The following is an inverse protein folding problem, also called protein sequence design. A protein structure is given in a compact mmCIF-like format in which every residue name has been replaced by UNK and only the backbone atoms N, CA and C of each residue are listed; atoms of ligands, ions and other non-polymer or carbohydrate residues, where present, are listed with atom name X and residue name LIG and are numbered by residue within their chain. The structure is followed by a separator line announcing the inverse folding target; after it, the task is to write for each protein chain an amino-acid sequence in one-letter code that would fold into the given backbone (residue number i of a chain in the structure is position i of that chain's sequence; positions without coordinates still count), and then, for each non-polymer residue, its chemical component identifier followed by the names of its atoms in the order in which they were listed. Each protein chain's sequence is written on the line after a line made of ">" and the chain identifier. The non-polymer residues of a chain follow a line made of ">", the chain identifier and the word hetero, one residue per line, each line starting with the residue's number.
data_IF_649038749502
#
_entry.id   IF_649038749502
#
_cell.length_a   1.000
_cell.length_b   1.000
_cell.length_c   1.000
_cell.angle_alpha   90.00
_cell.angle_beta   90.00
_cell.angle_gamma   90.00
#
_symmetry.space_group_name_H-M   'P 1'
#
loop_
_entity.id
_entity.type
_entity.pdbx_description
1 polymer ?
#
# COMPACT_ATOMS: atom_id res chain seq x y z
N UNK A 1 -14.93 -28.95 -29.24
CA UNK A 1 -13.33 -29.02 -29.65
C UNK A 1 -12.73 -27.47 -29.28
N UNK A 2 -11.76 -27.87 -28.77
CA UNK A 2 -10.71 -26.68 -28.45
C UNK A 2 -10.00 -26.65 -29.88
N UNK A 3 -9.70 -25.37 -30.47
CA UNK A 3 -9.25 -24.93 -31.38
C UNK A 3 -7.71 -24.80 -31.11
N UNK A 4 -6.83 -25.77 -31.59
CA UNK A 4 -5.54 -25.60 -31.53
C UNK A 4 -4.76 -24.23 -31.20
N UNK A 5 -4.52 -24.15 -30.07
CA UNK A 5 -3.69 -22.24 -29.94
C UNK A 5 -2.35 -22.38 -30.72
N UNK A 6 -2.69 -21.28 -31.22
CA UNK A 6 -1.12 -20.88 -31.89
C UNK A 6 -0.25 -20.76 -31.53
N UNK A 7 0.86 -21.33 -31.87
CA UNK A 7 2.74 -21.33 -31.49
C UNK A 7 2.24 -20.14 -30.96
N UNK A 8 2.69 -20.28 -29.52
CA UNK A 8 3.33 -19.08 -29.32
C UNK A 8 5.00 -18.31 -29.48
N UNK A 9 5.20 -17.84 -30.98
CA UNK A 9 6.57 -18.24 -32.00
C UNK A 9 7.08 -16.44 -31.39
N UNK A 10 6.84 -16.10 -30.27
CA UNK A 10 7.89 -14.34 -29.88
C UNK A 10 8.52 -14.86 -28.74
N UNK A 11 9.61 -14.84 -28.56
CA UNK A 11 10.34 -15.29 -27.20
C UNK A 11 10.55 -13.89 -26.47
N UNK A 12 10.72 -12.91 -27.02
CA UNK A 12 11.19 -11.38 -26.69
C UNK A 12 9.64 -11.53 -25.91
N UNK A 13 8.66 -11.37 -26.50
CA UNK A 13 7.30 -10.91 -24.88
C UNK A 13 7.31 -12.08 -24.28
N UNK A 14 7.35 -13.52 -24.16
CA UNK A 14 7.26 -14.50 -22.90
C UNK A 14 8.72 -13.58 -21.89
N UNK A 15 9.61 -13.51 -22.75
CA UNK A 15 10.87 -13.23 -21.64
C UNK A 15 10.46 -11.95 -20.97
N UNK A 16 9.43 -10.86 -21.60
CA UNK A 16 9.19 -10.08 -20.95
C UNK A 16 8.09 -10.37 -19.82
N UNK A 17 7.12 -11.06 -20.32
CA UNK A 17 6.08 -11.40 -19.34
C UNK A 17 6.37 -11.96 -18.19
N UNK A 18 7.82 -12.88 -18.22
CA UNK A 18 8.30 -13.48 -17.16
C UNK A 18 8.91 -12.38 -15.98
N UNK A 19 9.96 -11.52 -16.60
CA UNK A 19 10.63 -10.86 -15.64
C UNK A 19 9.28 -9.62 -15.21
N UNK A 20 8.13 -9.45 -15.50
CA UNK A 20 6.83 -8.21 -14.99
C UNK A 20 6.47 -9.29 -14.29
N UNK A 21 5.86 -10.56 -14.28
CA UNK A 21 5.19 -11.42 -13.55
C UNK A 21 6.11 -11.49 -12.45
N UNK A 22 7.30 -11.53 -12.27
CA UNK A 22 8.50 -11.87 -11.15
C UNK A 22 8.40 -10.04 -10.46
N UNK A 23 8.69 -9.04 -11.43
CA UNK A 23 8.48 -7.76 -10.30
C UNK A 23 7.50 -7.23 -9.71
N UNK A 24 5.76 -8.25 -10.13
CA UNK A 24 4.91 -8.20 -9.84
C UNK A 24 4.77 -8.96 -8.40
N UNK A 25 5.18 -10.42 -8.64
CA UNK A 25 5.12 -11.09 -7.49
C UNK A 25 6.27 -10.18 -6.55
N UNK A 26 7.08 -9.57 -6.34
CA UNK A 26 8.17 -9.35 -5.54
C UNK A 26 7.02 -7.94 -5.06
N UNK A 27 6.42 -6.95 -5.71
CA UNK A 27 5.24 -5.97 -5.13
C UNK A 27 3.91 -6.17 -4.46
N UNK A 28 3.89 -7.74 -4.91
CA UNK A 28 2.85 -8.32 -3.90
C UNK A 28 2.91 -8.79 -2.89
N UNK A 29 4.64 -9.51 -2.77
CA UNK A 29 5.24 -10.03 -1.17
C UNK A 29 5.40 -8.32 -0.40
N UNK A 30 5.54 -7.26 -1.04
CA UNK A 30 6.18 -6.29 -0.13
C UNK A 30 4.71 -5.86 0.67
N UNK A 31 3.64 -5.64 -0.33
CA UNK A 31 2.62 -5.18 0.09
C UNK A 31 1.59 -5.69 1.49
N UNK A 32 2.34 -7.14 1.79
CA UNK A 32 1.58 -7.49 3.48
C UNK A 32 2.58 -7.16 4.12
N UNK A 33 4.51 -7.21 3.74
CA UNK A 33 5.58 -7.23 4.99
C UNK A 33 6.05 -6.04 5.26
N UNK A 34 5.54 -4.97 4.58
CA UNK A 34 6.10 -3.36 5.16
C UNK A 34 4.79 -3.09 6.26
N UNK A 35 3.67 -3.83 5.84
CA UNK A 35 2.76 -2.84 7.12
C UNK A 35 3.63 -3.93 8.72
N UNK A 36 3.53 -5.20 8.22
CA UNK A 36 3.71 -5.72 9.39
C UNK A 36 5.08 -5.29 10.17
N UNK A 37 6.25 -5.14 9.32
CA UNK A 37 7.30 -4.87 9.68
C UNK A 37 7.51 -3.23 10.25
N UNK A 38 6.61 -2.74 10.03
CA UNK A 38 6.47 -1.15 10.87
C UNK A 38 5.57 -1.51 12.11
N UNK A 39 4.56 -2.46 12.24
CA UNK A 39 3.70 -2.80 13.34
C UNK A 39 4.89 -3.88 14.49
N UNK A 40 5.29 -3.97 13.88
CA UNK A 40 6.54 -5.25 14.78
C UNK A 40 7.86 -3.89 15.37
N UNK A 41 7.83 -2.99 14.17
CA UNK A 41 8.51 -1.94 14.89
C UNK A 41 8.52 -0.77 15.97
N UNK A 42 6.94 -1.10 16.05
CA UNK A 42 5.86 0.00 16.65
C UNK A 42 5.94 -0.99 18.07
N UNK A 43 5.56 -2.20 18.00
CA UNK A 43 5.62 -3.13 19.52
C UNK A 43 6.68 -2.84 20.02
N UNK A 44 8.04 -3.13 19.19
CA UNK A 44 9.61 -3.64 20.02
C UNK A 44 9.80 -1.72 20.70
N UNK A 45 8.95 -1.09 19.88
CA UNK A 45 9.30 0.59 20.52
C UNK A 45 8.59 0.68 22.19
N UNK A 46 7.22 0.15 22.10
CA UNK A 46 5.98 0.42 22.85
C UNK A 46 6.92 -0.59 24.30
N UNK A 47 7.59 -1.78 23.96
CA UNK A 47 7.85 -2.74 24.98
C UNK A 47 9.45 -2.15 25.06
N UNK A 48 10.32 -1.70 25.07
CA UNK A 48 11.52 -1.24 25.51
C UNK A 48 11.03 0.11 26.23
N UNK A 49 10.06 0.87 26.10
CA UNK A 49 9.45 2.06 26.95
C UNK A 49 9.36 2.17 28.45
N UNK A 50 9.16 0.47 29.03
CA UNK A 50 8.98 0.17 30.04
C UNK A 50 10.24 0.36 30.85
N UNK A 51 11.47 0.08 30.47
CA UNK A 51 12.53 0.30 30.96
C UNK A 51 13.50 0.88 30.45
N UNK A 52 13.13 2.12 30.39
CA UNK A 52 14.18 3.34 30.17
C UNK A 52 13.79 4.62 31.21
N UNK A 53 14.37 4.27 32.63
CA UNK A 53 14.04 5.95 33.43
C UNK A 53 15.03 7.13 32.74
N UNK A 54 14.20 8.48 32.54
CA UNK A 54 15.01 9.26 32.03
C UNK A 54 14.99 10.08 30.73
N UNK A 55 13.98 8.76 29.59
CA UNK A 55 14.19 9.40 28.29
C UNK A 55 12.78 9.76 28.05
N UNK A 56 12.77 10.72 27.36
CA UNK A 56 11.26 11.03 26.71
C UNK A 56 10.20 10.30 26.23
N UNK A 57 9.53 9.56 26.00
CA UNK A 57 8.67 8.63 25.35
C UNK A 57 8.03 8.92 24.51
N UNK A 58 7.60 10.09 24.75
CA UNK A 58 6.77 11.19 23.31
C UNK A 58 7.42 11.33 22.44
N UNK A 59 8.66 11.93 22.69
CA UNK A 59 9.57 12.11 21.82
C UNK A 59 9.83 11.18 20.52
N UNK A 60 9.95 9.51 21.43
CA UNK A 60 9.57 8.11 20.53
C UNK A 60 8.97 8.22 19.81
N UNK A 61 7.67 8.38 20.14
CA UNK A 61 6.35 7.79 19.33
C UNK A 61 5.86 8.96 18.85
N UNK A 62 6.43 10.61 18.60
CA UNK A 62 6.31 11.57 17.83
C UNK A 62 7.58 11.05 16.87
N UNK A 63 8.83 10.03 16.64
CA UNK A 63 9.50 9.80 15.69
C UNK A 63 8.87 8.53 14.42
N UNK A 64 8.43 8.09 15.46
CA UNK A 64 7.43 6.61 15.16
C UNK A 64 6.74 6.49 14.22
N UNK A 65 5.67 7.68 14.67
CA UNK A 65 4.73 8.41 13.78
C UNK A 65 5.23 9.13 12.81
N UNK A 66 6.06 9.64 12.91
CA UNK A 66 6.86 10.35 11.86
C UNK A 66 7.03 9.43 10.50
N UNK A 67 7.89 8.13 10.83
CA UNK A 67 8.43 7.55 10.21
C UNK A 67 7.34 6.54 9.75
N UNK A 68 6.09 6.36 10.27
CA UNK A 68 4.51 5.52 9.89
C UNK A 68 4.09 6.42 8.71
N UNK A 69 4.51 7.71 8.83
CA UNK A 69 3.90 8.56 7.24
C UNK A 69 4.58 8.17 6.44
N UNK A 70 6.36 8.37 6.51
CA UNK A 70 6.76 7.62 5.83
C UNK A 70 6.38 6.50 4.59
N UNK A 71 6.40 5.13 5.67
CA UNK A 71 6.05 3.60 5.40
C UNK A 71 4.80 4.05 4.73
N UNK A 72 3.95 4.68 4.80
CA UNK A 72 2.68 4.78 4.37
C UNK A 72 2.84 5.52 3.20
N UNK A 73 3.54 6.30 2.51
CA UNK A 73 4.26 7.34 1.19
C UNK A 73 4.49 6.36 0.42
N UNK A 74 5.79 5.51 1.07
CA UNK A 74 6.09 4.52 -0.05
C UNK A 74 5.42 3.10 -0.10
N UNK A 75 4.00 2.76 0.94
CA UNK A 75 3.28 1.97 0.64
C UNK A 75 2.11 2.02 -0.64
N UNK A 76 2.24 3.49 -0.75
CA UNK A 76 1.37 3.81 -1.78
C UNK A 76 2.12 3.96 -3.00
N UNK A 77 2.88 3.63 -3.48
CA UNK A 77 4.12 3.72 -4.29
C UNK A 77 4.27 2.41 -4.49
N UNK A 78 4.10 1.16 -4.25
CA UNK A 78 4.28 -0.45 -4.03
C UNK A 78 2.92 -0.44 -4.62
N UNK A 79 1.92 0.04 -4.41
CA UNK A 79 0.08 -0.52 -4.74
C UNK A 79 0.21 0.31 -5.78
N UNK A 80 0.39 1.15 -6.48
CA UNK A 80 0.64 1.70 -7.84
C UNK A 80 1.38 0.94 -8.37
N UNK A 81 2.74 0.72 -8.04
CA UNK A 81 3.80 -0.18 -9.07
C UNK A 81 3.02 -1.65 -9.44
N UNK A 82 2.49 -2.26 -8.58
CA UNK A 82 1.75 -3.16 -8.72
C UNK A 82 0.72 -3.66 -9.07
N UNK A 83 -0.25 -2.21 -9.05
CA UNK A 83 -1.38 -2.01 -9.71
C UNK A 83 -1.26 -2.10 -11.55
N UNK A 84 -0.34 -1.03 -11.78
CA UNK A 84 0.62 -0.74 -13.19
C UNK A 84 0.80 -2.36 -13.30
N UNK A 85 1.50 -2.78 -13.03
CA UNK A 85 2.29 -3.92 -13.45
C UNK A 85 1.23 -5.38 -13.31
N UNK A 86 0.27 -5.17 -12.97
CA UNK A 86 -0.99 -5.80 -13.03
C UNK A 86 -1.54 -5.85 -14.30
N UNK A 87 -1.92 -4.88 -14.61
CA UNK A 87 -2.14 -4.17 -15.47
C UNK A 87 -1.55 -4.35 -16.98
N UNK A 88 -0.21 -4.29 -16.70
CA UNK A 88 0.78 -4.90 -18.08
C UNK A 88 1.00 -6.14 -18.30
N UNK A 89 0.77 -6.95 -17.48
CA UNK A 89 0.64 -8.38 -17.79
C UNK A 89 -0.73 -8.84 -18.24
N UNK A 90 -1.95 -8.19 -17.90
CA UNK A 90 -2.93 -8.20 -18.67
C UNK A 90 -2.80 -8.15 -20.10
N UNK A 91 -2.35 -6.94 -19.93
CA UNK A 91 -2.38 -6.46 -21.64
C UNK A 91 -1.15 -7.22 -22.69
N UNK A 92 -0.01 -8.22 -21.90
CA UNK A 92 0.78 -8.90 -22.43
C UNK A 92 -0.38 -10.30 -23.08
N UNK A 93 -0.66 -11.01 -21.77
CA UNK A 93 -1.52 -12.03 -22.21
C UNK A 93 -2.10 -12.01 -23.39
N UNK A 94 -3.24 -10.80 -22.84
CA UNK A 94 -4.15 -10.73 -24.60
C UNK A 94 -3.24 -10.51 -25.98
N UNK A 95 -2.31 -9.75 -25.64
CA UNK A 95 -1.26 -10.06 -27.16
C UNK A 95 -0.99 -11.42 -27.60
N UNK A 96 -0.38 -11.91 -26.20
CA UNK A 96 -0.32 -13.52 -26.56
C UNK A 96 -1.77 -14.33 -26.64
N UNK A 97 -2.49 -13.93 -26.73
CA UNK A 97 -3.83 -14.78 -27.30
C UNK A 97 -3.71 -15.88 -25.30
N UNK A 98 -3.09 -15.59 -24.46
CA UNK A 98 -3.34 -16.52 -23.07
C UNK A 98 -4.73 -15.60 -22.49
N UNK A 99 -5.16 -16.50 -21.70
CA UNK A 99 -6.02 -16.43 -20.46
C UNK A 99 -5.51 -15.88 -19.43
N UNK A 100 -6.58 -14.68 -19.42
CA UNK A 100 -5.93 -13.45 -18.01
C UNK A 100 -5.62 -14.23 -16.81
N UNK A 101 -4.45 -14.14 -16.30
CA UNK A 101 -3.87 -15.33 -15.10
C UNK A 101 -3.96 -14.34 -13.99
N UNK A 102 -3.48 -12.77 -13.99
CA UNK A 102 -3.44 -12.12 -12.45
C UNK A 102 -4.71 -10.80 -12.78
N UNK A 103 -4.84 -10.72 -11.11
CA UNK A 103 -6.02 -9.84 -11.00
C UNK A 103 -5.68 -9.07 -9.35
N UNK A 104 -5.98 -7.86 -9.43
CA UNK A 104 -5.85 -7.05 -8.37
C UNK A 104 -7.36 -7.45 -7.07
N UNK A 105 -6.61 -6.93 -6.14
CA UNK A 105 -7.47 -7.23 -4.52
C UNK A 105 -7.40 -6.37 -3.89
N UNK A 106 -8.26 -5.37 -3.87
CA UNK A 106 -8.62 -4.25 -3.54
C UNK A 106 -8.45 -4.39 -2.07
N UNK A 107 -9.39 -5.14 -1.74
CA UNK A 107 -9.93 -5.37 -0.50
C UNK A 107 -9.15 -6.14 0.90
N UNK A 108 -8.19 -6.73 -0.08
CA UNK A 108 -6.91 -6.84 0.89
C UNK A 108 -5.82 -5.88 1.38
N UNK A 109 -5.68 -4.86 -0.01
CA UNK A 109 -4.73 -3.77 0.23
C UNK A 109 -5.17 -2.61 0.92
N UNK A 110 -6.79 -2.14 1.42
CA UNK A 110 -7.30 -0.98 2.21
C UNK A 110 -6.71 -1.43 3.34
N UNK A 111 -7.17 -2.70 4.16
CA UNK A 111 -6.86 -2.49 5.47
C UNK A 111 -5.81 -2.69 5.85
N UNK A 112 -4.60 -2.80 4.99
CA UNK A 112 -3.28 -2.65 5.31
C UNK A 112 -2.85 -1.04 5.23
N UNK A 113 -3.67 -0.27 4.39
CA UNK A 113 -3.52 1.31 4.31
C UNK A 113 -3.67 1.62 5.85
N UNK A 114 -5.05 1.45 5.87
CA UNK A 114 -5.66 1.68 7.35
C UNK A 114 -4.98 1.58 8.53
N UNK A 115 -4.05 0.36 8.70
CA UNK A 115 -3.43 -0.26 9.58
C UNK A 115 -2.29 0.84 10.00
N UNK A 116 -1.19 1.08 8.74
CA UNK A 116 -0.48 1.92 8.88
C UNK A 116 -0.62 3.35 9.41
N UNK A 117 -1.87 4.04 8.65
CA UNK A 117 -1.86 5.37 9.23
C UNK A 117 -2.57 5.19 10.78
N UNK A 118 -3.56 4.25 10.89
CA UNK A 118 -4.53 4.34 12.13
C UNK A 118 -2.73 4.01 13.67
N UNK A 119 -1.90 3.65 12.99
CA UNK A 119 -0.59 3.63 13.92
C UNK A 119 0.41 4.69 13.93
N UNK A 120 0.34 5.35 12.82
CA UNK A 120 1.30 6.75 12.75
C UNK A 120 0.59 7.92 13.36
N UNK A 121 -0.89 8.19 13.11
CA UNK A 121 -1.31 8.68 13.68
C UNK A 121 -1.15 8.93 14.91
N UNK A 122 -1.77 7.31 15.74
CA UNK A 122 -2.07 6.78 17.33
C UNK A 122 -0.45 7.34 18.03
N UNK A 123 0.51 7.02 16.93
CA UNK A 123 1.90 7.63 17.82
C UNK A 123 2.32 8.93 17.66
N UNK A 124 2.34 9.69 16.38
CA UNK A 124 2.37 11.14 16.65
C UNK A 124 1.49 11.86 17.64
N UNK A 125 0.18 11.79 17.99
CA UNK A 125 -0.93 12.19 18.81
C UNK A 125 -0.68 11.63 20.07
N UNK A 126 -0.69 10.76 20.37
CA UNK A 126 0.06 10.13 21.79
C UNK A 126 1.29 10.78 22.18
N UNK A 127 2.64 10.70 21.14
CA UNK A 127 3.47 11.26 21.77
C UNK A 127 3.38 12.66 21.79
N UNK A 128 2.94 13.27 21.40
CA UNK A 128 2.99 15.17 21.24
C UNK A 128 1.82 15.11 22.46
N UNK A 129 1.19 14.14 23.00
CA UNK A 129 0.19 14.31 24.28
C UNK A 129 0.84 14.63 25.65
N UNK A 130 2.12 13.07 25.18
CA UNK A 130 2.72 12.57 26.58
C UNK A 130 3.94 14.12 26.61
N UNK A 131 4.03 14.49 25.75
CA UNK A 131 5.43 15.95 25.47
C UNK A 131 4.28 17.35 26.20
N UNK A 132 3.17 17.41 26.53
CA UNK A 132 2.63 18.17 26.58
C UNK A 132 2.34 19.33 25.53
N UNK A 133 2.73 19.09 24.59
CA UNK A 133 2.85 20.35 22.95
C UNK A 133 0.84 20.39 22.51
N UNK A 134 0.41 19.24 23.33
CA UNK A 134 -0.93 19.84 22.63
C UNK A 134 -2.16 19.47 23.82
N UNK A 135 -3.34 20.37 23.75
CA UNK A 135 -3.85 19.19 24.57
C UNK A 135 -4.48 18.27 24.00
N UNK A 136 -5.38 17.57 25.01
CA UNK A 136 -5.74 15.87 24.32
C UNK A 136 -7.00 16.74 23.51
N UNK A 137 -7.79 17.93 23.59
CA UNK A 137 -9.00 18.04 22.52
C UNK A 137 -8.05 18.20 21.57
N UNK A 138 -7.23 19.05 21.30
CA UNK A 138 -6.47 19.48 19.72
C UNK A 138 -6.09 18.44 19.03
N UNK A 139 -5.16 17.81 20.09
CA UNK A 139 -4.76 16.51 19.32
C UNK A 139 -5.76 15.34 18.93
N UNK A 140 -7.27 15.08 19.23
CA UNK A 140 -8.00 14.39 18.98
C UNK A 140 -8.87 15.07 17.40
N UNK A 141 -9.04 16.41 17.61
CA UNK A 141 -9.23 17.30 16.63
C UNK A 141 -8.56 16.97 15.42
N UNK A 142 -6.64 16.98 15.51
CA UNK A 142 -5.89 16.85 14.71
C UNK A 142 -6.11 15.19 13.83
N UNK A 143 -6.15 14.60 15.09
CA UNK A 143 -6.47 13.11 14.89
C UNK A 143 -7.75 12.70 13.48
N UNK A 144 -8.87 13.20 13.76
CA UNK A 144 -10.27 13.35 13.18
C UNK A 144 -10.30 14.11 11.80
N UNK A 145 -9.32 15.60 11.75
CA UNK A 145 -9.15 15.89 10.58
C UNK A 145 -8.23 14.90 10.01
N UNK A 146 -6.98 14.44 9.66
CA UNK A 146 -6.22 13.50 9.08
C UNK A 146 -6.90 12.27 8.51
N UNK A 147 -7.57 11.99 9.24
CA UNK A 147 -8.20 10.60 9.17
C UNK A 147 -9.32 10.69 7.97
N UNK A 148 -10.16 12.02 8.26
CA UNK A 148 -10.75 12.68 7.36
C UNK A 148 -10.53 12.94 5.84
N UNK A 149 -9.44 13.44 6.04
CA UNK A 149 -8.35 13.80 5.03
C UNK A 149 -8.00 12.45 4.04
N UNK A 150 -7.42 11.69 4.69
CA UNK A 150 -7.27 10.10 4.15
C UNK A 150 -8.34 9.46 4.04
N UNK A 151 -9.41 9.50 4.53
CA UNK A 151 -10.76 8.94 3.76
C UNK A 151 -11.32 9.67 2.69
N UNK A 152 -10.98 10.51 2.54
CA UNK A 152 -10.91 11.42 0.77
C UNK A 152 -9.94 10.77 -0.08
N UNK A 153 -8.89 11.01 0.23
CA UNK A 153 -7.63 10.25 -0.14
C UNK A 153 -8.33 8.66 -0.82
N UNK A 154 -8.57 8.03 -0.05
CA UNK A 154 -8.81 6.62 -0.21
C UNK A 154 -9.99 6.28 -1.09
N UNK A 155 -11.10 6.93 -0.54
CA UNK A 155 -12.07 7.39 -1.53
C UNK A 155 -11.78 8.45 -2.56
N UNK A 156 -11.23 8.87 -3.26
CA UNK A 156 -10.75 9.54 -4.75
C UNK A 156 -10.04 8.47 -5.43
N UNK A 157 -9.00 8.00 -4.85
CA UNK A 157 -8.49 6.35 -5.50
C UNK A 157 -9.76 5.62 -5.93
N UNK A 158 -10.28 4.72 -4.72
CA UNK A 158 -11.46 4.35 -5.46
C UNK A 158 -12.21 4.22 -6.69
N UNK A 159 -12.97 6.12 -6.40
CA UNK A 159 -13.51 6.90 -7.12
C UNK A 159 -13.08 6.98 -8.61
N UNK A 160 -11.43 6.98 -8.76
CA UNK A 160 -11.11 6.90 -10.09
C UNK A 160 -11.29 6.24 -11.12
N UNK A 161 -12.00 6.92 -11.90
CA UNK A 161 -12.94 6.11 -13.29
C UNK A 161 -11.87 5.54 -13.56
N UNK A 162 -12.22 3.51 -13.97
CA UNK A 162 -11.29 2.68 -14.21
C UNK A 162 -11.05 3.52 -15.66
N UNK A 163 -10.04 3.86 -16.11
CA UNK A 163 -9.81 3.95 -17.57
C UNK A 163 -9.97 2.96 -18.17
N UNK A 164 -11.19 2.30 -18.12
CA UNK A 164 -11.89 1.70 -19.74
C UNK A 164 -11.24 2.06 -21.00
N UNK A 165 -10.18 1.11 -20.91
CA UNK A 165 -9.98 1.61 -22.49
C UNK A 165 -11.08 1.15 -23.09
N UNK A 166 -11.74 1.88 -23.57
CA UNK A 166 -12.35 2.13 -24.76
C UNK A 166 -11.72 1.23 -26.03
N UNK A 167 -11.39 -0.21 -25.91
CA UNK A 167 -11.12 -0.31 -27.46
C UNK A 167 -12.41 -1.72 -27.80
N UNK A 168 -13.16 -0.14 -28.44
CA UNK A 168 -14.19 -0.81 -29.72
C UNK A 168 -13.48 -1.20 -30.76
N UNK A 169 -13.52 -2.29 -31.18
CA UNK A 169 -13.05 -3.11 -32.34
C UNK A 169 -14.62 -3.05 -32.97
N UNK A 170 -14.48 -1.85 -33.33
CA UNK A 170 -15.92 -1.59 -34.62
C UNK A 170 -15.16 -2.79 -35.59
N UNK A 171 -15.74 -3.78 -36.10
CA UNK A 171 -15.58 -4.51 -37.31
C UNK A 171 -15.46 -3.64 -38.36
#
# INVERSE_FOLDING_TARGET
>A
MNEPRPAIDNPALIEQLNQLNQRVRLYAQQIWQIPLAYLGLVLLSLAGSENVQGREPGLVMVFMGAVGILVFCHYLGLVQANDWGVKKIEETESKLGLDVTVRTWPLIVCPLKLLIVLIALAELTGGAVLEGWCSQTTALICLVAVLLLLLCCICAQLSSPRREGSSSPTK
#
